data_IF_019104829640
#
_entry.id   IF_019104829640
#
_cell.length_a   1.000
_cell.length_b   1.000
_cell.length_c   1.000
_cell.angle_alpha   90.00
_cell.angle_beta   90.00
_cell.angle_gamma   90.00
#
_symmetry.space_group_name_H-M   'P 1'
#
loop_
_entity.id
_entity.type
_entity.pdbx_description
1 polymer ?
#
# COMPACT_ATOMS: atom_id res chain seq x y z
N UNK A 1 33.54 -56.28 -47.31
CA UNK A 1 32.21 -55.78 -47.72
C UNK A 1 31.54 -55.70 -46.21
N UNK A 2 31.82 -56.92 -45.62
CA UNK A 2 30.93 -56.69 -44.07
C UNK A 2 31.30 -55.54 -43.15
N UNK A 3 32.76 -55.32 -43.03
CA UNK A 3 33.17 -54.02 -42.26
C UNK A 3 32.72 -52.99 -42.84
N UNK A 4 32.31 -52.52 -44.13
CA UNK A 4 31.63 -51.11 -44.55
C UNK A 4 30.27 -51.17 -44.13
N UNK A 5 29.24 -52.33 -44.44
CA UNK A 5 28.07 -52.19 -44.06
C UNK A 5 27.61 -52.32 -42.99
N UNK A 6 28.79 -52.99 -41.50
CA UNK A 6 28.63 -52.78 -40.17
C UNK A 6 28.57 -50.71 -39.68
N UNK A 7 29.31 -50.43 -40.29
CA UNK A 7 30.01 -48.71 -40.04
C UNK A 7 28.91 -48.37 -40.65
N UNK A 8 28.28 -48.30 -41.60
CA UNK A 8 27.21 -47.68 -42.15
C UNK A 8 25.70 -47.34 -41.58
N UNK A 9 25.43 -48.61 -40.82
CA UNK A 9 24.27 -48.71 -39.86
C UNK A 9 24.78 -48.27 -38.68
N UNK A 10 25.86 -48.34 -38.41
CA UNK A 10 26.02 -47.56 -37.00
C UNK A 10 26.00 -46.31 -37.06
N UNK A 11 26.31 -45.54 -38.26
CA UNK A 11 26.54 -44.42 -38.55
C UNK A 11 25.08 -43.72 -38.72
N UNK A 12 24.02 -44.70 -39.71
CA UNK A 12 22.44 -44.75 -39.96
C UNK A 12 22.00 -44.55 -38.07
N UNK A 13 22.07 -45.29 -37.41
CA UNK A 13 21.35 -45.36 -35.83
C UNK A 13 22.00 -44.11 -35.35
N UNK A 14 23.09 -43.46 -35.51
CA UNK A 14 23.72 -42.74 -34.52
C UNK A 14 23.28 -41.28 -35.60
N UNK A 15 22.55 -41.38 -36.00
CA UNK A 15 21.43 -40.39 -36.66
C UNK A 15 20.61 -40.53 -36.42
N UNK A 16 20.04 -41.60 -36.80
CA UNK A 16 18.52 -41.65 -36.14
C UNK A 16 18.13 -41.00 -34.40
N UNK A 17 18.97 -41.58 -33.97
CA UNK A 17 19.39 -41.79 -32.39
C UNK A 17 19.10 -39.17 -32.38
N UNK A 18 19.97 -38.89 -32.93
CA UNK A 18 20.62 -37.72 -32.85
C UNK A 18 18.75 -37.13 -33.36
N UNK A 19 18.38 -36.71 -34.53
CA UNK A 19 16.63 -37.18 -34.98
C UNK A 19 15.77 -37.12 -34.03
N UNK A 20 16.00 -38.14 -33.19
CA UNK A 20 15.54 -37.90 -31.89
C UNK A 20 15.74 -37.40 -30.81
N UNK A 21 16.75 -36.93 -30.11
CA UNK A 21 17.05 -36.14 -29.76
C UNK A 21 16.97 -34.85 -29.79
N UNK A 22 17.03 -34.53 -31.05
CA UNK A 22 16.73 -32.95 -31.67
C UNK A 22 15.16 -32.85 -31.50
N UNK A 23 14.76 -33.48 -31.87
CA UNK A 23 13.01 -33.56 -31.57
C UNK A 23 12.12 -33.47 -30.01
N UNK A 24 13.22 -34.14 -29.00
CA UNK A 24 13.13 -34.26 -27.83
C UNK A 24 13.46 -32.98 -27.10
N UNK A 25 14.52 -32.10 -27.59
CA UNK A 25 15.18 -30.93 -27.10
C UNK A 25 14.18 -29.87 -27.56
N UNK A 26 13.68 -29.80 -28.71
CA UNK A 26 12.67 -28.75 -29.37
C UNK A 26 11.32 -29.07 -28.66
N UNK A 27 10.79 -30.33 -28.34
CA UNK A 27 9.26 -30.42 -27.48
C UNK A 27 9.57 -29.59 -26.36
N UNK A 28 10.84 -29.78 -25.28
CA UNK A 28 11.62 -29.64 -24.56
C UNK A 28 11.65 -27.68 -24.27
N UNK A 29 11.79 -27.34 -25.51
CA UNK A 29 12.33 -25.88 -25.78
C UNK A 29 10.61 -24.98 -26.08
N UNK A 30 9.90 -25.98 -26.62
CA UNK A 30 8.80 -25.38 -26.67
C UNK A 30 7.95 -25.74 -25.36
N UNK A 31 7.93 -25.93 -24.92
CA UNK A 31 7.63 -26.55 -23.22
C UNK A 31 7.88 -25.07 -22.37
N UNK A 32 9.20 -24.99 -22.39
CA UNK A 32 9.99 -24.12 -21.36
C UNK A 32 9.85 -22.42 -21.73
N UNK A 33 9.09 -22.39 -23.47
CA UNK A 33 8.79 -21.15 -24.07
C UNK A 33 7.01 -20.78 -23.63
N UNK A 34 6.45 -22.08 -23.54
CA UNK A 34 4.71 -21.96 -23.34
C UNK A 34 4.75 -21.85 -21.36
N UNK A 35 5.57 -22.03 -20.88
CA UNK A 35 5.55 -21.64 -19.59
C UNK A 35 6.23 -20.59 -19.11
N UNK A 36 7.33 -19.71 -19.97
CA UNK A 36 8.28 -18.63 -19.73
C UNK A 36 6.51 -17.70 -20.05
N UNK A 37 6.15 -17.93 -20.86
CA UNK A 37 5.20 -16.63 -21.42
C UNK A 37 3.99 -16.62 -19.95
N UNK A 38 3.30 -17.94 -19.96
CA UNK A 38 2.69 -18.08 -18.51
C UNK A 38 3.12 -17.44 -17.22
N UNK A 39 4.12 -17.30 -17.00
CA UNK A 39 4.67 -16.43 -15.93
C UNK A 39 5.05 -15.04 -16.22
N UNK A 40 5.01 -15.21 -17.76
CA UNK A 40 5.15 -13.29 -17.84
C UNK A 40 3.82 -12.52 -17.64
N UNK A 41 2.76 -13.64 -18.22
CA UNK A 41 1.91 -12.86 -18.01
C UNK A 41 0.97 -12.92 -16.62
N UNK A 42 1.50 -13.93 -15.39
CA UNK A 42 0.90 -13.69 -14.17
C UNK A 42 2.09 -12.60 -13.91
N UNK A 43 2.78 -12.58 -13.92
CA UNK A 43 4.04 -10.47 -13.31
C UNK A 43 3.39 -9.62 -13.97
N UNK A 44 2.65 -9.62 -15.41
CA UNK A 44 1.85 -8.52 -16.17
C UNK A 44 0.85 -7.84 -14.83
N UNK A 45 0.33 -9.61 -14.95
CA UNK A 45 -0.96 -8.99 -13.81
C UNK A 45 -0.72 -9.17 -12.12
N UNK A 46 0.30 -9.67 -11.71
CA UNK A 46 0.62 -8.82 -10.04
C UNK A 46 1.12 -7.48 -10.25
N UNK A 47 1.98 -7.19 -11.26
CA UNK A 47 1.94 -5.84 -11.64
C UNK A 47 1.48 -4.45 -11.48
N UNK A 48 0.19 -4.92 -12.46
CA UNK A 48 -0.93 -4.13 -12.05
C UNK A 48 -2.03 -3.98 -10.99
N UNK A 49 -1.83 -5.50 -10.29
CA UNK A 49 -2.44 -5.18 -9.04
C UNK A 49 -1.65 -4.55 -7.92
N UNK A 50 -0.36 -4.70 -8.45
CA UNK A 50 0.42 -4.03 -6.97
C UNK A 50 0.71 -2.10 -7.52
N UNK A 51 0.30 -2.09 -9.08
CA UNK A 51 -0.04 -0.62 -9.57
C UNK A 51 -1.43 0.60 -8.64
N UNK A 52 -2.58 -0.95 -8.89
CA UNK A 52 -3.46 -0.07 -8.05
C UNK A 52 -3.99 -0.47 -6.83
N UNK A 53 -2.97 -1.37 -5.96
CA UNK A 53 -2.88 -0.80 -4.56
C UNK A 53 -1.56 0.43 -4.02
N UNK A 54 -0.99 0.90 -4.36
CA UNK A 54 -0.11 2.18 -4.51
C UNK A 54 -1.38 2.91 -5.04
N UNK A 55 -2.52 3.16 -5.98
CA UNK A 55 -2.82 4.23 -6.44
C UNK A 55 -3.93 4.02 -4.60
N UNK A 56 -4.43 2.99 -4.23
CA UNK A 56 -4.99 2.97 -3.16
C UNK A 56 -4.46 3.93 -1.89
N UNK A 57 -3.43 3.64 -1.72
CA UNK A 57 -2.14 3.89 -0.97
C UNK A 57 -2.05 5.54 -1.23
N UNK A 58 -1.88 5.85 -1.67
CA UNK A 58 -1.55 7.68 -2.01
C UNK A 58 -2.90 8.58 -1.99
N UNK A 59 -4.63 7.51 -2.39
CA UNK A 59 -5.32 7.73 -2.13
C UNK A 59 -5.30 8.21 -0.42
N UNK A 60 -5.85 7.06 0.31
CA UNK A 60 -5.58 7.26 1.55
C UNK A 60 -4.18 8.24 2.85
N UNK A 61 -2.98 8.71 2.43
CA UNK A 61 -2.46 9.04 2.47
C UNK A 61 -2.62 10.94 2.39
N UNK A 62 -3.42 10.86 1.24
CA UNK A 62 -4.39 12.16 0.52
C UNK A 62 -5.25 12.45 1.90
N UNK A 63 -5.89 11.70 1.50
CA UNK A 63 -6.93 11.58 2.63
C UNK A 63 -6.37 11.88 4.16
N UNK A 64 -5.70 11.23 4.72
CA UNK A 64 -4.54 11.31 6.02
C UNK A 64 -4.25 12.54 6.10
N UNK A 65 -3.67 13.40 5.31
CA UNK A 65 -3.13 14.51 5.45
C UNK A 65 -4.21 15.51 5.58
N UNK A 66 -5.23 15.44 4.71
CA UNK A 66 -6.77 16.32 5.16
C UNK A 66 -7.21 15.90 6.14
N UNK A 67 -7.52 14.91 6.84
CA UNK A 67 -7.74 14.40 7.97
C UNK A 67 -6.99 15.19 9.22
N UNK A 68 -5.63 14.86 9.22
CA UNK A 68 -4.51 15.77 9.94
C UNK A 68 -4.95 17.21 10.22
N UNK A 69 -4.63 18.15 8.89
CA UNK A 69 -5.46 19.69 8.73
C UNK A 69 -6.51 19.52 9.45
N UNK A 70 -7.66 18.85 9.41
CA UNK A 70 -8.85 18.92 9.74
C UNK A 70 -8.99 19.36 11.50
N UNK A 71 -8.15 18.16 11.96
CA UNK A 71 -7.98 18.30 13.68
C UNK A 71 -7.22 19.43 13.79
N UNK A 72 -6.08 19.67 13.31
CA UNK A 72 -5.17 20.95 13.54
C UNK A 72 -6.45 21.86 13.92
N UNK A 73 -6.65 22.01 12.98
CA UNK A 73 -8.05 23.09 12.71
C UNK A 73 -9.07 23.12 14.33
N UNK A 74 -9.55 21.81 14.30
CA UNK A 74 -10.67 22.09 15.49
C UNK A 74 -9.95 22.06 16.86
N UNK A 75 -8.40 21.86 17.13
CA UNK A 75 -7.51 22.04 18.02
C UNK A 75 -7.68 23.42 18.41
N UNK A 76 -7.49 24.12 17.41
CA UNK A 76 -7.15 25.58 17.21
C UNK A 76 -8.94 26.32 17.65
N UNK A 77 -9.60 25.79 17.24
CA UNK A 77 -10.95 26.15 17.67
C UNK A 77 -11.15 25.78 19.29
N UNK A 78 -11.23 24.31 19.53
CA UNK A 78 -11.25 24.02 21.11
C UNK A 78 -10.39 25.12 21.88
N UNK A 79 -8.95 24.97 21.83
CA UNK A 79 -7.93 25.84 22.49
C UNK A 79 -8.50 27.48 22.57
N UNK A 80 -9.17 28.40 21.82
CA UNK A 80 -9.96 29.40 21.65
C UNK A 80 -11.54 29.18 22.82
N UNK A 81 -11.89 28.55 22.12
CA UNK A 81 -13.22 27.75 22.96
C UNK A 81 -12.75 28.06 24.66
N UNK A 82 -11.90 26.95 24.65
CA UNK A 82 -11.58 27.04 26.02
C UNK A 82 -10.60 28.49 27.09
N UNK A 83 -9.82 28.85 26.57
CA UNK A 83 -9.93 30.75 26.91
C UNK A 83 -11.05 31.55 27.10
N UNK A 84 -11.99 31.20 26.14
CA UNK A 84 -13.44 32.31 26.32
C UNK A 84 -14.16 31.63 27.70
N UNK A 85 -14.19 30.04 27.75
CA UNK A 85 -14.89 29.79 28.89
C UNK A 85 -13.81 29.99 30.45
N UNK A 86 -12.54 29.81 30.25
CA UNK A 86 -12.01 30.61 31.57
C UNK A 86 -11.62 31.63 31.89
N UNK A 87 -11.89 32.95 30.62
CA UNK A 87 -12.27 34.15 30.78
C UNK A 87 -13.62 34.22 31.35
N UNK A 88 -14.58 33.50 31.11
CA UNK A 88 -16.10 33.88 31.60
C UNK A 88 -15.99 33.45 32.51
N UNK A 89 -15.46 32.23 33.23
CA UNK A 89 -15.26 32.02 35.02
C UNK A 89 -14.66 33.07 35.83
N UNK A 90 -13.49 33.78 35.06
CA UNK A 90 -12.82 35.21 35.97
C UNK A 90 -13.99 36.27 35.92
N UNK A 91 -14.64 36.45 34.81
CA UNK A 91 -15.89 37.32 34.81
C UNK A 91 -16.96 37.13 35.71
N UNK A 92 -17.54 35.85 35.62
CA UNK A 92 -18.16 35.40 36.95
C UNK A 92 -17.72 35.57 38.72
N UNK A 93 -16.65 34.98 38.57
CA UNK A 93 -15.74 35.11 40.17
C UNK A 93 -16.12 36.91 40.58
N UNK A 94 -15.22 37.12 39.46
CA UNK A 94 -14.82 38.90 40.08
C UNK A 94 -16.76 39.58 40.17
N UNK A 95 -17.67 39.40 39.54
CA UNK A 95 -18.97 39.79 39.35
C UNK A 95 -19.69 38.96 41.07
N UNK A 96 -19.08 37.68 41.32
CA UNK A 96 -19.52 37.27 42.65
C UNK A 96 -18.90 37.61 44.04
N UNK A 97 -17.61 38.09 43.72
CA UNK A 97 -17.11 38.67 44.19
C UNK A 97 -17.75 40.39 44.98
N UNK A 98 -18.03 40.92 44.17
CA UNK A 98 -18.32 42.35 43.91
C UNK A 98 -19.89 42.44 44.86
N UNK A 99 -20.67 41.26 44.08
CA UNK A 99 -21.96 41.56 44.88
C UNK A 99 -21.87 41.28 46.42
N UNK A 100 -21.15 39.72 46.78
CA UNK A 100 -20.97 39.42 48.01
C UNK A 100 -20.08 40.69 49.13
N UNK A 101 -19.23 41.97 48.70
CA UNK A 101 -19.15 43.16 48.86
C UNK A 101 -20.21 43.87 48.83
N UNK A 102 -20.86 44.17 48.19
CA UNK A 102 -22.29 45.08 47.94
C UNK A 102 -23.44 44.50 49.34
N UNK A 103 -23.52 43.21 49.19
CA UNK A 103 -24.69 42.37 50.28
C UNK A 103 -23.81 42.78 51.87
N UNK A 104 -22.29 42.78 52.04
CA UNK A 104 -21.86 42.85 53.38
C UNK A 104 -22.01 44.22 53.38
N UNK A 105 -22.14 45.37 53.00
CA UNK A 105 -21.99 46.68 52.86
C UNK A 105 -23.86 47.12 53.66
N UNK A 106 -24.76 46.21 53.26
CA UNK A 106 -26.25 46.11 53.36
C UNK A 106 -26.44 45.49 54.99
N UNK A 107 -25.61 44.56 55.25
CA UNK A 107 -25.92 43.92 56.61
C UNK A 107 -25.35 44.90 57.31
N UNK A 108 -24.70 46.11 57.43
CA UNK A 108 -24.32 46.52 58.69
C UNK A 108 -25.80 47.66 58.79
N UNK A 109 -26.88 47.30 60.02
CA UNK A 109 -27.76 47.84 60.10
C UNK A 109 -27.96 46.74 61.27
#
# INVERSE_FOLDING_TARGET
LDFVDTDIVECLNGFEKMADDYNMDASNINELVSDFSATSEELVASISNITQAIDGITSASNDSATGTTNIAQKTIVIVKGSEAVMNGAKTAEASAAELRKNVNNFVID
#
